data_IF_056729568157
#
_entry.id   IF_056729568157
#
_cell.length_a   1.000
_cell.length_b   1.000
_cell.length_c   1.000
_cell.angle_alpha   90.00
_cell.angle_beta   90.00
_cell.angle_gamma   90.00
#
_symmetry.space_group_name_H-M   'P 1'
#
loop_
_entity.id
_entity.type
_entity.pdbx_description
1 polymer ?
#
# COMPACT_ATOMS: atom_id res chain seq x y z
N UNK A 1 -20.86 5.14 25.41
CA UNK A 1 -20.47 4.74 23.74
C UNK A 1 -19.85 3.85 23.09
N UNK A 2 -20.87 2.65 22.36
CA UNK A 2 -20.24 1.15 22.32
C UNK A 2 -18.95 1.44 21.25
N UNK A 3 -17.89 1.59 20.93
CA UNK A 3 -16.63 1.20 20.07
C UNK A 3 -16.52 -0.18 19.85
N UNK A 4 -17.76 -1.18 19.20
CA UNK A 4 -17.24 -2.50 18.61
C UNK A 4 -15.72 -2.32 18.02
N UNK A 5 -14.99 -2.90 19.09
CA UNK A 5 -13.78 -3.06 18.00
C UNK A 5 -13.57 -4.85 17.71
N UNK A 6 -14.15 -4.46 16.70
CA UNK A 6 -13.99 -6.47 15.87
C UNK A 6 -13.08 -6.57 15.52
N UNK A 7 -12.93 -7.87 16.43
CA UNK A 7 -11.83 -8.39 16.71
C UNK A 7 -11.77 -9.17 15.41
N UNK A 8 -11.85 -8.76 14.01
CA UNK A 8 -11.87 -9.71 13.09
C UNK A 8 -10.02 -10.08 13.05
N UNK A 9 -9.57 -11.14 12.56
CA UNK A 9 -8.21 -12.20 12.34
C UNK A 9 -8.18 -11.10 11.22
N UNK A 10 -7.08 -10.07 10.81
CA UNK A 10 -6.88 -9.55 9.92
C UNK A 10 -6.19 -10.91 9.10
N UNK A 11 -6.47 -11.05 8.59
CA UNK A 11 -5.58 -12.05 6.89
C UNK A 11 -4.69 -11.82 6.46
N UNK A 12 -3.48 -11.93 6.91
CA UNK A 12 -2.27 -10.77 6.08
C UNK A 12 -2.11 -11.65 4.53
N UNK A 13 -2.34 -11.27 3.75
CA UNK A 13 -2.16 -11.61 2.59
C UNK A 13 -0.74 -11.72 2.28
N UNK A 14 0.07 -12.79 2.57
CA UNK A 14 1.64 -13.66 2.13
C UNK A 14 1.65 -13.38 0.38
N UNK A 15 3.02 -12.23 0.65
CA UNK A 15 2.90 -11.74 -0.79
C UNK A 15 4.82 -12.35 -1.07
N UNK A 16 4.89 -13.40 -2.32
CA UNK A 16 5.95 -13.57 -2.65
C UNK A 16 7.15 -13.08 -3.34
N UNK A 17 7.83 -12.65 -2.78
CA UNK A 17 9.08 -11.90 -3.61
C UNK A 17 9.01 -11.51 -4.64
N UNK A 18 9.14 -10.68 -5.40
CA UNK A 18 9.20 -10.37 -6.79
C UNK A 18 6.88 -10.39 -6.82
N UNK A 19 6.58 -9.86 -6.36
CA UNK A 19 4.95 -9.89 -6.18
C UNK A 19 4.61 -7.97 -6.45
N UNK A 20 4.17 -8.10 -7.84
CA UNK A 20 3.86 -6.50 -7.91
C UNK A 20 2.60 -6.42 -7.85
N UNK A 21 2.10 -5.51 -7.45
CA UNK A 21 0.70 -4.74 -7.53
C UNK A 21 0.76 -3.30 -7.76
N UNK A 22 -0.18 -3.06 -8.25
CA UNK A 22 -0.95 -1.01 -8.34
C UNK A 22 -1.84 -0.81 -7.03
N UNK A 23 -1.18 0.00 -6.11
CA UNK A 23 -2.43 1.00 -5.24
C UNK A 23 -2.56 2.14 -6.04
N UNK A 24 -3.93 2.36 -5.57
CA UNK A 24 -4.50 3.89 -5.89
C UNK A 24 -3.86 4.63 -4.54
N UNK A 25 -3.26 6.01 -4.75
CA UNK A 25 -2.55 6.95 -3.79
C UNK A 25 -4.11 7.41 -3.11
N UNK A 26 -4.41 7.68 -1.96
CA UNK A 26 -5.67 8.38 -1.58
C UNK A 26 -5.25 9.37 -0.89
N UNK A 27 -3.89 9.69 -0.35
CA UNK A 27 -3.49 10.87 0.83
C UNK A 27 -3.76 11.87 -0.04
N UNK A 28 -3.61 13.04 0.90
CA UNK A 28 -3.84 14.51 0.48
C UNK A 28 -2.42 15.50 -0.03
N UNK A 29 -1.54 14.43 0.83
CA UNK A 29 0.18 14.68 0.00
C UNK A 29 0.60 14.31 -1.48
N UNK A 30 1.63 14.75 -1.83
CA UNK A 30 2.68 14.24 -2.74
C UNK A 30 2.31 12.38 -2.61
N UNK A 31 2.60 11.88 -3.97
CA UNK A 31 3.06 10.85 -3.72
C UNK A 31 4.24 10.32 -3.84
N UNK A 32 5.25 10.85 -4.08
CA UNK A 32 6.61 11.10 -2.99
C UNK A 32 6.72 10.84 -1.68
N UNK A 33 6.02 11.53 -0.60
CA UNK A 33 6.09 11.09 0.51
C UNK A 33 5.59 9.94 0.61
N UNK A 34 4.80 8.88 -0.09
CA UNK A 34 4.62 7.40 0.54
C UNK A 34 6.07 6.66 0.96
N UNK A 35 5.26 6.12 2.19
CA UNK A 35 6.39 4.93 3.09
C UNK A 35 5.84 3.71 2.79
N UNK A 36 6.97 3.01 1.73
CA UNK A 36 5.76 1.87 1.47
C UNK A 36 5.77 0.24 2.77
N UNK A 37 5.07 -0.21 2.97
CA UNK A 37 5.14 -1.28 4.48
C UNK A 37 6.51 -1.52 4.24
N UNK A 38 7.22 -2.30 5.06
CA UNK A 38 8.41 -3.16 5.31
C UNK A 38 8.79 -4.26 3.91
N UNK A 39 10.03 -4.34 3.70
CA UNK A 39 10.03 -5.33 2.15
C UNK A 39 9.21 -4.77 1.24
N UNK A 40 8.79 -3.90 0.87
CA UNK A 40 7.93 -3.15 -0.44
C UNK A 40 9.24 -1.95 -0.70
N UNK A 41 9.38 -2.63 -1.96
CA UNK A 41 10.09 -0.73 -2.65
C UNK A 41 8.53 -0.35 -3.51
N UNK A 42 8.19 0.79 -3.49
CA UNK A 42 7.63 1.96 -4.22
C UNK A 42 7.78 2.86 -5.24
N UNK A 43 7.12 2.64 -6.28
CA UNK A 43 7.62 3.73 -7.92
C UNK A 43 6.33 4.49 -7.93
N UNK A 44 6.41 5.32 -7.80
CA UNK A 44 5.18 6.58 -8.32
C UNK A 44 5.13 6.62 -9.97
N UNK A 45 3.99 6.59 -10.31
CA UNK A 45 4.16 6.53 -11.80
C UNK A 45 3.76 8.16 -12.38
N UNK A 46 4.23 8.75 -13.30
CA UNK A 46 4.71 9.73 -14.04
C UNK A 46 3.16 10.41 -14.50
N UNK A 47 2.49 9.37 -15.26
CA UNK A 47 1.32 9.28 -16.25
C UNK A 47 -0.04 8.96 -15.63
N UNK A 48 0.09 8.68 -14.56
CA UNK A 48 -1.02 7.70 -13.06
C UNK A 48 -0.79 8.73 -11.87
N UNK A 49 -0.89 10.19 -11.77
CA UNK A 49 -1.19 10.98 -10.52
C UNK A 49 -2.35 9.99 -10.27
N UNK A 50 -2.07 9.93 -8.62
CA UNK A 50 -2.52 8.70 -7.87
C UNK A 50 -2.77 7.43 -7.83
N UNK A 51 -1.48 6.45 -8.66
CA UNK A 51 -0.93 5.47 -8.62
C UNK A 51 0.18 5.21 -8.45
N UNK A 52 -0.09 4.20 -7.42
CA UNK A 52 1.38 3.62 -6.76
C UNK A 52 2.02 1.97 -7.16
N UNK A 53 3.23 2.09 -7.75
CA UNK A 53 3.50 0.30 -7.91
C UNK A 53 3.98 -0.09 -6.86
N UNK A 54 3.83 -1.52 -6.28
CA UNK A 54 5.12 -1.69 -5.39
C UNK A 54 5.05 -3.29 -5.88
N UNK A 55 6.72 -3.39 -5.44
CA UNK A 55 7.17 -4.89 -5.74
C UNK A 55 7.71 -5.30 -4.69
N UNK A 56 7.36 -6.46 -4.11
CA UNK A 56 7.80 -7.29 -2.84
C UNK A 56 9.35 -7.11 -3.08
N UNK A 57 9.82 -7.25 -1.71
CA UNK A 57 11.13 -7.71 -1.77
C UNK A 57 11.64 -8.98 -1.91
#
# INVERSE_FOLDING_TARGET
>A
MSHNTTNRPRMVATYAPGTIRARRWHGDGDVRGYRPPRGWIARALPRAVWWIIETKE
#
